data_IF_978180378791
#
_entry.id   IF_978180378791
#
_cell.length_a   1.000
_cell.length_b   1.000
_cell.length_c   1.000
_cell.angle_alpha   90.00
_cell.angle_beta   90.00
_cell.angle_gamma   90.00
#
_symmetry.space_group_name_H-M   'P 1'
#
loop_
_entity.id
_entity.type
_entity.pdbx_description
1 polymer ?
#
# COMPACT_ATOMS: atom_id res chain seq x y z
N UNK A 1 -23.27 -7.58 -15.33
CA UNK A 1 -24.36 -7.14 -14.83
C UNK A 1 -23.36 -7.37 -13.34
N UNK A 2 -23.60 -6.41 -12.38
CA UNK A 2 -23.09 -7.13 -10.83
C UNK A 2 -23.58 -8.04 -10.14
N UNK A 3 -23.29 -9.45 -9.59
CA UNK A 3 -23.58 -9.88 -8.65
C UNK A 3 -24.21 -10.00 -7.41
N UNK A 4 -24.17 -8.24 -7.14
CA UNK A 4 -24.26 -7.85 -5.36
C UNK A 4 -26.12 -7.54 -5.73
N UNK A 5 -26.62 -7.91 -4.80
CA UNK A 5 -28.12 -7.83 -4.13
C UNK A 5 -27.75 -7.06 -2.65
N UNK A 6 -28.91 -6.58 -2.21
CA UNK A 6 -29.25 -6.12 -1.08
C UNK A 6 -28.72 -6.71 0.22
N UNK A 7 -28.45 -6.33 1.29
CA UNK A 7 -27.83 -7.86 2.38
C UNK A 7 -26.35 -7.93 2.13
N UNK A 8 -25.78 -7.55 0.97
CA UNK A 8 -24.83 -7.54 0.35
C UNK A 8 -23.39 -6.89 1.43
N UNK A 9 -22.32 -7.53 2.23
CA UNK A 9 -21.57 -7.12 2.73
C UNK A 9 -20.23 -6.44 1.63
N UNK A 10 -20.23 -5.36 1.14
CA UNK A 10 -19.03 -4.88 0.50
C UNK A 10 -17.86 -3.50 1.13
N UNK A 11 -17.04 -3.54 0.41
CA UNK A 11 -16.20 -2.78 0.56
C UNK A 11 -15.97 -2.02 -0.26
N UNK A 12 -15.76 -0.54 -0.34
CA UNK A 12 -15.51 0.37 -0.98
C UNK A 12 -14.43 1.22 -0.78
N UNK A 13 -13.65 1.35 -2.04
CA UNK A 13 -11.96 1.74 -1.72
C UNK A 13 -11.84 3.51 -2.28
N UNK A 14 -10.89 3.79 -2.57
CA UNK A 14 -10.46 5.10 -3.30
C UNK A 14 -11.23 5.37 -4.13
N UNK A 15 -11.16 4.85 -4.86
CA UNK A 15 -12.37 4.77 -6.16
C UNK A 15 -13.63 4.39 -5.84
N UNK A 16 -14.53 5.20 -6.68
CA UNK A 16 -15.93 4.60 -6.54
C UNK A 16 -16.70 4.85 -7.94
N UNK A 17 -16.26 5.01 -9.02
CA UNK A 17 -16.58 5.02 -10.56
C UNK A 17 -15.13 5.08 -11.74
N UNK A 18 -15.66 5.58 -12.82
CA UNK A 18 -14.39 5.47 -13.25
C UNK A 18 -15.66 5.77 -14.94
N UNK A 19 -15.01 6.77 -16.04
CA UNK A 19 -15.81 7.23 -17.52
C UNK A 19 -16.05 5.89 -18.13
N UNK A 20 -15.28 5.22 -18.09
CA UNK A 20 -15.96 4.10 -18.63
C UNK A 20 -15.56 4.01 -20.08
N UNK A 21 -15.28 4.56 -20.67
CA UNK A 21 -14.97 5.00 -22.28
C UNK A 21 -13.54 5.30 -22.46
N UNK A 22 -12.62 6.15 -21.73
CA UNK A 22 -11.15 5.97 -22.12
C UNK A 22 -10.16 4.62 -22.39
N UNK A 23 -8.95 5.12 -22.96
CA UNK A 23 -8.02 3.50 -23.28
C UNK A 23 -7.77 3.12 -21.97
N UNK A 24 -7.55 3.17 -20.83
CA UNK A 24 -7.05 2.68 -19.58
C UNK A 24 -8.84 2.03 -19.28
N UNK A 25 -9.87 2.62 -19.53
CA UNK A 25 -10.69 2.09 -18.95
C UNK A 25 -11.57 0.89 -19.45
N UNK A 26 -11.30 0.96 -20.90
CA UNK A 26 -11.23 0.07 -22.19
C UNK A 26 -10.65 -1.45 -21.78
N UNK A 27 -9.01 -1.06 -21.48
CA UNK A 27 -8.22 -2.12 -21.02
C UNK A 27 -8.60 -2.82 -19.51
N UNK A 28 -9.06 -2.33 -18.74
CA UNK A 28 -10.01 -2.83 -17.63
C UNK A 28 -9.35 -2.31 -16.42
N UNK A 29 -7.74 -1.31 -16.69
CA UNK A 29 -7.14 -0.19 -15.96
C UNK A 29 -7.88 0.59 -15.53
N UNK A 30 -8.83 0.56 -14.85
CA UNK A 30 -9.74 1.89 -14.60
C UNK A 30 -9.38 2.62 -12.96
N UNK A 31 -8.35 2.18 -12.58
CA UNK A 31 -7.63 3.21 -11.64
C UNK A 31 -6.48 4.39 -13.08
N UNK A 32 -5.95 3.95 -13.61
CA UNK A 32 -5.67 4.89 -14.55
C UNK A 32 -6.26 5.38 -15.49
N UNK A 33 -7.68 5.91 -15.30
CA UNK A 33 -8.73 6.55 -15.76
C UNK A 33 -8.21 7.86 -15.88
N UNK A 34 -8.72 9.10 -16.89
CA UNK A 34 -8.18 10.44 -17.51
C UNK A 34 -8.77 10.94 -16.14
N UNK A 35 -10.21 10.45 -15.80
CA UNK A 35 -11.06 11.31 -15.28
C UNK A 35 -10.66 10.68 -13.42
N UNK A 36 -9.93 10.24 -12.86
CA UNK A 36 -9.34 9.79 -11.64
C UNK A 36 -10.01 10.62 -10.86
N UNK A 37 -9.70 11.51 -10.68
CA UNK A 37 -10.02 12.61 -9.91
C UNK A 37 -11.16 13.14 -9.20
N UNK A 38 -12.30 12.85 -10.55
CA UNK A 38 -13.68 12.70 -10.22
C UNK A 38 -14.05 11.68 -10.14
N UNK A 39 -13.24 10.58 -9.94
CA UNK A 39 -13.81 8.92 -10.21
C UNK A 39 -13.31 9.01 -8.53
N UNK A 40 -12.94 9.36 -7.56
CA UNK A 40 -12.97 9.48 -6.25
C UNK A 40 -13.87 9.18 -5.20
N UNK A 41 -14.39 8.15 -4.38
CA UNK A 41 -15.44 7.55 -3.44
C UNK A 41 -16.37 9.06 -3.27
N UNK A 42 -15.44 10.14 -2.46
CA UNK A 42 -15.55 11.32 -2.10
C UNK A 42 -16.34 12.42 -2.85
N UNK A 43 -16.65 11.67 -4.05
CA UNK A 43 -17.18 12.78 -5.21
C UNK A 43 -19.37 12.62 -5.12
N UNK A 44 -20.35 13.32 -4.99
CA UNK A 44 -19.85 14.69 -4.36
C UNK A 44 -19.67 14.41 -2.49
N UNK A 45 -19.54 13.16 -2.12
CA UNK A 45 -19.77 12.73 -0.96
C UNK A 45 -18.97 11.52 -0.08
N UNK A 46 -18.19 11.84 0.26
CA UNK A 46 -17.48 10.24 1.05
C UNK A 46 -18.02 9.29 2.18
N UNK A 47 -17.33 8.78 2.64
CA UNK A 47 -17.53 7.78 3.91
C UNK A 47 -17.65 7.80 4.93
N UNK A 48 -17.21 9.33 5.10
CA UNK A 48 -17.54 9.88 7.37
C UNK A 48 -18.85 10.29 6.87
N UNK A 49 -19.92 9.60 6.93
CA UNK A 49 -21.21 9.00 6.09
C UNK A 49 -21.84 7.99 6.75
N UNK A 50 -23.63 8.04 7.01
CA UNK A 50 -24.11 7.18 7.06
C UNK A 50 -24.49 6.23 5.71
N UNK A 51 -24.35 7.17 5.23
CA UNK A 51 -24.63 6.19 3.35
C UNK A 51 -23.41 6.47 2.54
N UNK A 52 -23.52 5.88 1.53
CA UNK A 52 -22.80 6.33 0.18
C UNK A 52 -23.24 6.22 -1.17
N UNK A 53 -23.10 6.52 -2.26
CA UNK A 53 -23.39 6.25 -3.49
C UNK A 53 -22.10 6.20 -4.21
N UNK A 54 -22.36 4.65 -5.26
CA UNK A 54 -20.94 4.48 -5.69
C UNK A 54 -21.43 3.74 -6.96
N UNK A 55 -20.54 3.37 -7.76
CA UNK A 55 -20.90 2.41 -9.09
C UNK A 55 -21.02 0.99 -8.81
N UNK A 56 -21.24 0.74 -8.74
CA UNK A 56 -21.71 -1.11 -8.61
C UNK A 56 -20.33 -1.62 -9.27
N UNK A 57 -19.75 -1.47 -9.46
CA UNK A 57 -18.02 -2.04 -10.79
C UNK A 57 -17.17 -1.85 -9.13
N UNK A 58 -17.33 -0.89 -8.23
CA UNK A 58 -16.52 -0.30 -6.82
C UNK A 58 -17.12 -0.99 -5.82
N UNK A 59 -17.94 -1.76 -5.88
CA UNK A 59 -18.37 -2.32 -4.85
C UNK A 59 -18.11 -3.80 -4.42
N UNK A 60 -16.87 -4.04 -4.01
CA UNK A 60 -16.49 -5.17 -4.04
C UNK A 60 -16.61 -6.24 -2.67
N UNK A 61 -17.64 -6.91 -2.72
CA UNK A 61 -17.87 -8.35 -1.88
C UNK A 61 -16.61 -8.32 -0.73
N UNK A 62 -16.76 -8.79 0.28
CA UNK A 62 -15.91 -8.90 1.48
C UNK A 62 -15.95 -10.22 1.40
N UNK A 63 -14.84 -11.20 1.43
CA UNK A 63 -14.73 -12.32 2.53
C UNK A 63 -15.45 -12.40 3.57
N UNK A 64 -16.56 -13.61 3.93
CA UNK A 64 -17.07 -13.75 5.05
C UNK A 64 -16.37 -13.74 6.50
N UNK A 65 -15.13 -14.26 6.64
CA UNK A 65 -14.41 -14.76 7.73
C UNK A 65 -13.69 -13.08 8.01
N UNK A 66 -13.70 -12.57 7.14
CA UNK A 66 -12.76 -10.97 6.87
C UNK A 66 -13.67 -9.67 7.51
N UNK A 67 -12.67 -9.13 8.81
CA UNK A 67 -13.52 -8.17 9.93
C UNK A 67 -13.95 -6.81 9.01
N UNK A 68 -14.71 -6.09 9.07
CA UNK A 68 -15.21 -5.41 8.67
C UNK A 68 -13.88 -3.62 8.67
N UNK A 69 -12.97 -3.76 9.80
CA UNK A 69 -11.84 -2.49 10.41
C UNK A 69 -10.81 -3.39 9.20
N UNK A 70 -10.54 -4.68 9.10
CA UNK A 70 -9.20 -5.26 8.23
C UNK A 70 -9.58 -4.88 7.10
N UNK A 71 -10.64 -5.00 6.29
CA UNK A 71 -10.96 -4.97 5.07
C UNK A 71 -11.01 -3.32 4.55
N UNK A 72 -11.97 -2.04 5.47
CA UNK A 72 -11.64 -0.92 5.44
C UNK A 72 -10.09 -0.24 5.16
N UNK A 73 -9.33 -1.10 5.82
CA UNK A 73 -8.06 -0.46 5.53
C UNK A 73 -7.20 -1.17 4.12
N UNK A 74 -7.48 -2.24 4.07
CA UNK A 74 -7.51 -3.26 2.84
C UNK A 74 -7.30 -2.74 1.45
N UNK A 75 -8.99 -2.16 1.24
CA UNK A 75 -9.57 -1.25 0.50
C UNK A 75 -8.72 -0.28 -0.27
N UNK A 76 -7.65 0.40 0.53
CA UNK A 76 -7.10 1.63 -0.09
C UNK A 76 -5.20 1.39 0.64
N UNK A 77 -4.68 0.89 2.12
CA UNK A 77 -3.51 0.33 1.76
C UNK A 77 -3.68 -0.80 1.51
N UNK A 78 -3.70 -1.97 1.80
CA UNK A 78 -4.04 -2.88 0.96
C UNK A 78 -3.22 -2.89 -0.47
N UNK A 79 -4.38 -2.75 -1.14
CA UNK A 79 -4.31 -2.59 -2.98
C UNK A 79 -3.30 -2.00 -3.28
N UNK A 80 -2.89 -0.65 -2.77
CA UNK A 80 -1.54 0.40 -2.84
C UNK A 80 -0.29 -0.27 -2.94
N UNK A 81 0.00 -1.76 -1.81
CA UNK A 81 1.22 -2.11 -1.82
C UNK A 81 1.20 -3.50 -2.01
N UNK A 82 0.31 -4.17 -2.47
CA UNK A 82 0.12 -5.43 -3.14
C UNK A 82 -0.19 -5.30 -4.69
N UNK A 83 -0.56 -4.54 -4.84
CA UNK A 83 -0.39 -4.14 -6.51
C UNK A 83 0.94 -4.58 -7.51
N UNK A 84 1.60 -3.38 -7.06
CA UNK A 84 3.47 -4.18 -7.49
C UNK A 84 3.79 -5.30 -6.27
N UNK A 85 3.83 -5.49 -5.38
CA UNK A 85 4.29 -6.38 -5.29
C UNK A 85 4.05 -7.93 -5.64
N UNK A 86 2.96 -7.87 -6.22
CA UNK A 86 1.98 -9.04 -7.10
C UNK A 86 2.84 -9.00 -8.47
N UNK A 87 2.82 -8.06 -9.08
CA UNK A 87 3.15 -7.70 -10.46
C UNK A 87 4.53 -7.98 -10.37
N UNK A 88 5.17 -7.58 -9.42
CA UNK A 88 7.09 -8.05 -9.45
C UNK A 88 7.54 -9.18 -8.74
N UNK A 89 6.74 -9.80 -8.15
CA UNK A 89 7.08 -11.15 -7.66
C UNK A 89 7.05 -12.43 -9.01
N UNK A 90 8.66 -11.78 -9.72
CA UNK A 90 8.81 -12.99 -11.09
C UNK A 90 9.49 -14.03 -10.71
N UNK A 91 10.30 -14.07 -9.65
CA UNK A 91 10.76 -15.10 -8.70
C UNK A 91 10.80 -15.57 -7.14
N UNK A 92 10.66 -16.67 -7.15
CA UNK A 92 11.04 -17.10 -5.57
C UNK A 92 12.31 -16.27 -4.86
N UNK A 93 12.25 -16.08 -3.55
CA UNK A 93 13.18 -15.18 -2.78
C UNK A 93 13.77 -13.69 -3.45
N UNK A 94 13.22 -13.26 -4.39
CA UNK A 94 13.66 -11.93 -4.45
C UNK A 94 13.77 -11.24 -3.51
N UNK A 95 14.79 -10.53 -3.16
CA UNK A 95 15.48 -9.44 -2.32
C UNK A 95 14.89 -8.40 -2.35
N UNK A 96 13.81 -7.91 -1.38
CA UNK A 96 13.38 -6.76 -1.18
C UNK A 96 13.55 -5.78 -0.06
N UNK A 97 13.77 -4.47 -0.36
CA UNK A 97 13.69 -3.84 0.49
C UNK A 97 12.39 -2.76 1.11
N UNK A 98 11.86 -3.04 1.94
CA UNK A 98 10.37 -2.00 2.56
C UNK A 98 10.63 -1.05 3.08
N UNK A 99 10.75 0.01 2.41
CA UNK A 99 11.48 1.90 2.98
C UNK A 99 10.47 2.04 4.08
N UNK A 100 10.35 2.38 5.13
CA UNK A 100 8.92 2.67 6.31
C UNK A 100 8.54 1.92 7.13
N UNK A 101 8.31 1.76 7.92
CA UNK A 101 7.42 0.49 8.82
C UNK A 101 6.50 1.30 9.19
N UNK A 102 5.14 1.86 8.49
CA UNK A 102 4.30 2.46 8.72
C UNK A 102 2.55 2.06 8.89
N UNK A 103 1.85 3.06 8.43
CA UNK A 103 0.64 2.23 7.72
C UNK A 103 0.32 1.96 6.51
N UNK A 104 1.44 2.18 4.93
CA UNK A 104 1.56 0.80 3.91
C UNK A 104 2.60 -0.05 4.47
N UNK A 105 3.89 0.51 5.23
CA UNK A 105 4.61 -0.51 5.51
C UNK A 105 4.73 -1.69 6.25
N UNK A 106 3.64 -1.77 7.32
CA UNK A 106 3.14 -2.69 8.01
C UNK A 106 2.61 -3.98 7.12
N UNK A 107 1.53 -3.36 6.04
CA UNK A 107 0.98 -4.49 5.47
C UNK A 107 1.99 -4.91 4.16
N UNK A 108 2.95 -3.96 3.73
CA UNK A 108 3.80 -4.20 2.80
C UNK A 108 4.79 -5.56 3.16
N UNK A 109 5.06 -6.06 4.35
CA UNK A 109 6.11 -6.67 4.68
C UNK A 109 5.27 -7.69 5.25
N UNK A 110 3.89 -8.02 4.96
CA UNK A 110 2.94 -9.06 5.41
C UNK A 110 2.88 -9.23 3.95
N UNK A 111 2.49 -9.14 2.89
CA UNK A 111 2.44 -9.50 1.76
C UNK A 111 3.76 -9.29 0.79
N UNK A 112 4.63 -8.73 1.26
CA UNK A 112 6.16 -9.26 0.43
C UNK A 112 6.52 -10.96 1.00
N UNK A 113 5.92 -11.01 2.39
CA UNK A 113 6.21 -12.51 2.75
C UNK A 113 5.66 -13.11 2.35
N UNK A 114 4.08 -12.88 2.16
CA UNK A 114 3.42 -13.86 1.14
C UNK A 114 3.49 -14.33 0.31
N UNK A 115 3.92 -13.55 -0.84
CA UNK A 115 4.34 -13.46 -2.26
C UNK A 115 6.29 -13.91 -2.28
N UNK A 116 6.45 -14.39 -1.07
CA UNK A 116 7.90 -15.19 -0.92
C UNK A 116 9.04 -14.76 -1.87
N UNK A 117 8.86 -13.27 -0.80
CA UNK A 117 10.09 -12.15 -1.20
C UNK A 117 11.15 -12.42 0.19
N UNK A 118 12.46 -12.55 0.21
CA UNK A 118 13.53 -12.39 1.10
C UNK A 118 13.09 -10.79 1.32
N UNK A 119 12.60 -10.17 2.73
CA UNK A 119 12.03 -9.17 2.88
C UNK A 119 13.15 -8.33 3.99
N UNK A 120 13.67 -7.54 3.75
CA UNK A 120 14.00 -6.21 4.33
C UNK A 120 13.21 -4.96 4.96
N UNK A 121 13.23 -4.86 6.60
CA UNK A 121 12.43 -3.54 6.86
C UNK A 121 13.71 -2.55 6.53
N UNK A 122 13.51 -1.38 6.12
CA UNK A 122 14.50 -0.15 5.81
C UNK A 122 13.61 0.71 6.71
N UNK A 123 14.43 1.12 7.87
CA UNK A 123 13.52 2.27 8.76
C UNK A 123 14.67 3.11 9.99
N UNK A 124 14.33 4.65 9.53
CA UNK A 124 14.39 5.45 10.46
C UNK A 124 14.58 5.62 11.86
N UNK A 125 13.63 4.64 12.28
CA UNK A 125 13.32 4.20 13.99
C UNK A 125 13.53 2.73 14.36
N UNK A 126 15.23 3.10 14.74
CA UNK A 126 15.53 1.37 15.17
C UNK A 126 14.74 0.77 15.72
N UNK A 127 13.82 1.26 17.30
CA UNK A 127 12.88 0.75 17.74
C UNK A 127 11.54 0.17 17.06
N UNK A 128 11.12 0.43 15.65
CA UNK A 128 10.69 -0.17 15.35
C UNK A 128 11.06 -1.65 14.92
N UNK A 129 12.22 -2.12 15.00
CA UNK A 129 13.23 -4.02 14.36
C UNK A 129 11.70 -4.88 14.58
N UNK A 130 11.57 -4.90 16.49
CA UNK A 130 10.84 -5.84 16.86
C UNK A 130 9.11 -6.03 16.24
N UNK A 131 8.74 -5.17 16.13
CA UNK A 131 7.37 -4.96 15.28
C UNK A 131 7.35 -5.23 13.98
N UNK A 132 9.03 -4.79 12.39
CA UNK A 132 9.18 -5.35 11.42
C UNK A 132 9.11 -6.75 11.51
N UNK A 133 10.06 -7.25 12.26
CA UNK A 133 9.78 -8.87 12.28
C UNK A 133 8.62 -9.68 12.30
N UNK A 134 7.70 -9.21 13.39
CA UNK A 134 7.04 -9.48 13.96
C UNK A 134 5.91 -9.62 12.82
N UNK A 135 6.32 -8.54 11.81
CA UNK A 135 5.03 -7.82 10.18
C UNK A 135 5.47 -9.22 8.81
N UNK A 136 6.10 -9.50 9.31
CA UNK A 136 7.17 -10.96 8.30
C UNK A 136 8.31 -10.35 7.45
N UNK A 137 8.79 -9.15 8.22
CA UNK A 137 10.51 -8.80 7.82
C UNK A 137 11.51 -10.05 8.08
N UNK A 138 12.18 -10.57 7.36
CA UNK A 138 13.29 -11.44 7.49
C UNK A 138 14.68 -10.53 8.07
N UNK A 139 14.61 -9.42 7.72
CA UNK A 139 15.62 -8.54 8.16
C UNK A 139 15.18 -7.00 8.61
N UNK A 140 16.76 -6.44 9.45
CA UNK A 140 15.88 -4.72 9.12
C UNK A 140 17.12 -4.40 9.44
N UNK A 141 17.07 -3.21 8.89
CA UNK A 141 18.06 -2.44 8.58
C UNK A 141 18.03 -0.76 8.55
N UNK A 142 18.77 -0.38 9.57
CA UNK A 142 18.84 1.20 10.13
C UNK A 142 18.89 1.98 8.76
N UNK A 143 17.60 2.93 8.23
CA UNK A 143 17.85 4.15 7.47
C UNK A 143 19.45 5.22 7.79
N UNK A 144 20.17 4.53 8.36
CA UNK A 144 21.19 5.64 8.61
C UNK A 144 22.89 5.33 7.38
N UNK A 145 23.64 6.34 7.20
CA UNK A 145 24.46 5.61 6.28
C UNK A 145 25.20 4.55 6.29
N UNK A 146 26.14 4.10 7.78
CA UNK A 146 26.73 2.88 7.76
C UNK A 146 25.83 1.78 7.18
N UNK A 147 24.66 1.72 7.76
CA UNK A 147 23.61 0.66 7.86
C UNK A 147 23.33 0.35 6.23
N UNK A 148 23.11 1.37 5.89
CA UNK A 148 22.79 1.45 4.20
C UNK A 148 23.89 1.00 3.22
N UNK A 149 25.14 1.73 3.39
CA UNK A 149 26.56 1.45 2.85
C UNK A 149 27.03 -0.35 2.91
N UNK A 150 26.62 -0.35 4.12
CA UNK A 150 26.83 -1.92 4.04
C UNK A 150 25.47 -3.00 3.14
N UNK A 151 24.30 -2.37 3.08
CA UNK A 151 23.46 -3.37 2.48
C UNK A 151 23.80 -2.60 0.64
N UNK A 152 24.56 -2.41 0.05
CA UNK A 152 24.74 -1.76 -1.30
C UNK A 152 24.95 -3.05 -2.36
N UNK A 153 24.30 -3.22 -3.34
CA UNK A 153 23.78 -3.70 -4.47
C UNK A 153 23.29 -5.14 -3.31
N UNK A 154 22.43 -4.94 -2.20
CA UNK A 154 21.68 -6.19 -2.11
C UNK A 154 20.30 -6.64 -3.04
N UNK A 155 19.46 -5.22 -3.08
CA UNK A 155 18.33 -5.63 -3.72
C UNK A 155 17.75 -5.74 -4.61
N UNK A 156 17.21 -6.47 -5.38
CA UNK A 156 16.35 -6.72 -6.71
C UNK A 156 15.20 -5.83 -6.89
N UNK A 157 14.46 -4.83 -5.76
CA UNK A 157 13.65 -4.10 -5.51
C UNK A 157 13.38 -3.37 -4.08
N UNK A 158 13.05 -1.81 -4.39
CA UNK A 158 12.96 -1.42 -3.22
C UNK A 158 11.53 -0.95 -3.56
N UNK A 159 10.53 -1.03 -2.07
CA UNK A 159 9.46 -0.54 -2.21
C UNK A 159 9.22 0.86 -1.21
N UNK A 160 8.75 1.73 -1.42
CA UNK A 160 9.03 3.49 -1.45
C UNK A 160 7.94 3.53 -0.21
N UNK A 161 7.73 3.59 0.61
CA UNK A 161 6.08 3.38 1.55
C UNK A 161 6.32 4.59 2.79
N UNK A 162 7.29 5.05 2.22
CA UNK A 162 7.81 6.19 3.79
C UNK A 162 7.56 7.57 3.10
N UNK A 163 7.34 8.62 3.70
CA UNK A 163 7.08 10.09 3.66
C UNK A 163 8.26 10.55 4.71
N UNK A 164 8.54 11.99 4.00
CA UNK A 164 9.66 12.90 4.55
C UNK A 164 11.07 12.67 4.25
N UNK A 165 12.44 13.17 4.31
CA UNK A 165 13.70 13.37 4.29
C UNK A 165 14.21 12.24 4.23
N UNK A 166 14.56 12.00 2.71
CA UNK A 166 14.71 10.30 2.19
C UNK A 166 15.91 10.56 1.46
N UNK A 167 17.39 9.85 1.92
CA UNK A 167 18.63 9.68 1.45
C UNK A 167 18.50 8.92 0.00
N UNK A 168 17.96 9.44 -1.12
CA UNK A 168 17.74 8.67 -2.29
C UNK A 168 19.11 8.12 -2.82
N UNK A 169 20.02 9.05 -2.68
CA UNK A 169 21.75 8.18 -3.10
C UNK A 169 21.99 6.73 -2.50
N UNK A 170 22.16 7.04 -1.19
CA UNK A 170 22.59 6.03 -0.60
C UNK A 170 21.25 4.68 -0.54
N UNK A 171 19.80 4.82 -0.52
CA UNK A 171 18.95 3.58 -0.98
C UNK A 171 19.16 3.35 -2.45
N UNK A 172 19.25 3.58 -3.06
CA UNK A 172 19.60 3.88 -4.78
C UNK A 172 20.95 2.70 -5.09
N UNK A 173 21.96 2.96 -3.85
CA UNK A 173 23.20 2.56 -4.27
C UNK A 173 22.92 0.92 -3.72
N UNK A 174 21.94 0.91 -2.50
CA UNK A 174 21.36 -0.73 -2.26
C UNK A 174 20.53 -1.78 -3.14
N UNK A 175 20.74 -0.96 -4.48
CA UNK A 175 19.79 -1.92 -5.47
C UNK A 175 21.05 -2.40 -6.16
N UNK A 176 20.79 -3.72 -6.28
CA UNK A 176 21.55 -4.78 -7.60
C UNK A 176 21.50 -3.32 -9.02
N UNK A 177 22.32 -3.96 -9.85
CA UNK A 177 22.35 -3.79 -10.97
C UNK A 177 21.15 -4.09 -11.54
N UNK A 178 19.94 -3.20 -12.99
CA UNK A 178 18.97 -3.13 -13.44
C UNK A 178 18.03 -3.48 -11.76
N UNK A 179 18.60 -3.25 -10.98
CA UNK A 179 17.14 -2.93 -9.53
C UNK A 179 15.99 -1.80 -9.61
N UNK A 180 15.26 -2.45 -9.51
CA UNK A 180 13.96 -0.97 -9.25
C UNK A 180 13.41 -0.45 -7.84
N UNK A 181 13.22 0.46 -7.71
CA UNK A 181 12.50 1.47 -7.00
C UNK A 181 11.33 1.58 -7.07
N UNK A 182 10.72 1.58 -7.06
CA UNK A 182 8.92 1.64 -6.58
C UNK A 182 8.47 2.59 -5.61
N UNK A 183 8.06 3.39 -5.76
CA UNK A 183 7.41 4.91 -4.97
C UNK A 183 5.46 4.25 -5.08
N UNK A 184 5.32 3.96 -3.85
CA UNK A 184 3.61 3.87 -3.68
C UNK A 184 3.46 5.07 -2.36
N UNK A 185 3.91 6.16 -1.84
CA UNK A 185 3.78 7.42 -1.44
C UNK A 185 4.24 8.38 -2.52
N UNK A 186 4.40 9.50 -1.96
CA UNK A 186 4.17 10.76 -2.44
C UNK A 186 5.63 11.30 -2.04
N UNK A 187 6.94 10.89 -1.68
CA UNK A 187 7.69 11.64 -1.62
C UNK A 187 8.59 12.73 -2.74
N UNK A 188 9.19 13.49 -1.96
CA UNK A 188 9.96 14.60 -3.05
C UNK A 188 11.07 13.63 -3.38
N UNK A 189 11.72 13.67 -4.45
CA UNK A 189 12.86 12.89 -5.40
C UNK A 189 13.71 13.75 -5.42
N UNK A 190 15.08 13.29 -4.96
CA UNK A 190 16.23 14.32 -5.66
C UNK A 190 17.49 13.40 -5.32
N UNK A 191 18.17 13.29 -6.53
CA UNK A 191 19.46 12.64 -6.41
C UNK A 191 20.29 13.00 -7.64
N UNK A 192 21.36 12.41 -7.82
CA UNK A 192 22.30 12.44 -8.62
C UNK A 192 22.15 10.94 -9.75
N UNK A 193 21.99 11.41 -10.90
CA UNK A 193 21.69 10.07 -12.08
C UNK A 193 22.58 9.14 -12.03
N UNK A 194 23.62 9.83 -11.97
CA UNK A 194 25.11 8.87 -12.43
C UNK A 194 24.77 7.14 -11.63
N UNK A 195 24.38 6.57 -11.10
CA UNK A 195 24.21 5.40 -9.90
C UNK A 195 22.93 5.13 -11.24
N UNK A 196 21.62 5.81 -11.10
CA UNK A 196 20.77 5.07 -12.86
C UNK A 196 20.92 4.91 -14.00
N UNK A 197 22.33 5.57 -14.38
CA UNK A 197 22.11 5.53 -15.85
C UNK A 197 23.44 4.06 -15.30
N UNK A 198 24.29 4.30 -14.27
CA UNK A 198 25.66 3.51 -14.49
C UNK A 198 25.43 2.00 -14.16
N UNK A 199 24.00 1.88 -12.96
CA UNK A 199 23.43 0.55 -12.76
C UNK A 199 22.40 0.33 -13.31
N UNK A 200 21.64 0.74 -14.41
CA UNK A 200 20.68 0.36 -15.01
C UNK A 200 19.47 0.35 -14.36
N UNK A 201 18.77 0.93 -13.59
CA UNK A 201 17.78 0.87 -12.47
C UNK A 201 16.90 1.71 -12.90
N UNK A 202 15.55 1.14 -12.23
CA UNK A 202 14.25 1.76 -12.65
C UNK A 202 13.82 2.32 -11.68
N UNK A 203 12.81 2.79 -11.90
CA UNK A 203 11.92 4.35 -10.67
C UNK A 203 10.86 4.03 -11.08
N UNK A 204 9.62 3.96 -10.75
CA UNK A 204 8.27 3.45 -11.32
C UNK A 204 7.35 3.86 -10.22
N UNK A 205 6.25 4.22 -9.89
CA UNK A 205 5.20 4.65 -9.14
C UNK A 205 4.56 3.55 -9.16
N UNK A 206 3.88 3.08 -8.23
CA UNK A 206 2.40 2.53 -8.25
C UNK A 206 1.03 2.97 -7.60
N UNK A 207 -0.01 3.09 -8.24
CA UNK A 207 -0.71 4.17 -7.68
C UNK A 207 -1.95 2.73 -6.63
N UNK A 208 -3.19 3.09 -7.41
CA UNK A 208 -4.17 1.72 -6.64
C UNK A 208 -3.95 0.48 -7.12
N UNK A 209 -4.77 -0.79 -7.44
CA UNK A 209 -5.16 -1.39 -8.75
C UNK A 209 -6.23 -1.17 -9.25
N UNK A 210 -6.18 -2.44 -10.10
CA UNK A 210 -7.28 -2.45 -10.72
C UNK A 210 -8.70 -3.22 -10.29
N UNK A 211 -9.97 -3.32 -10.82
CA UNK A 211 -10.67 -3.53 -9.89
C UNK A 211 -10.23 -5.45 -9.73
N UNK A 212 -10.26 -5.87 -10.76
CA UNK A 212 -9.27 -7.46 -10.40
C UNK A 212 -8.01 -7.93 -9.29
N UNK A 213 -6.98 -6.79 -9.68
CA UNK A 213 -6.47 -6.91 -8.59
C UNK A 213 -6.88 -6.51 -7.10
N UNK A 214 -8.23 -5.83 -7.16
CA UNK A 214 -8.69 -5.52 -5.65
C UNK A 214 -9.18 -7.00 -5.31
N UNK A 215 -10.02 -7.81 -6.01
CA UNK A 215 -10.57 -9.09 -6.23
C UNK A 215 -9.53 -9.77 -5.42
N UNK A 216 -8.35 -10.14 -6.21
CA UNK A 216 -7.62 -10.81 -6.11
C UNK A 216 -7.21 -10.58 -4.61
N UNK A 217 -6.44 -9.36 -4.31
CA UNK A 217 -6.21 -8.85 -2.94
C UNK A 217 -6.88 -9.55 -1.33
N UNK A 218 -8.45 -9.11 -1.77
CA UNK A 218 -8.99 -9.30 -0.91
C UNK A 218 -9.12 -11.00 -0.52
N UNK A 219 -8.82 -11.51 -1.84
CA UNK A 219 -8.86 -13.42 -1.66
C UNK A 219 -7.65 -13.89 -0.77
N UNK A 220 -6.54 -12.93 -1.15
CA UNK A 220 -4.92 -13.67 -0.82
C UNK A 220 -4.79 -13.20 0.21
N UNK A 221 -5.65 -11.86 1.14
CA UNK A 221 -5.27 -11.35 2.26
C UNK A 221 -6.29 -12.21 3.34
N UNK A 222 -7.09 -13.01 3.04
CA UNK A 222 -8.11 -13.55 3.41
C UNK A 222 -7.12 -15.27 3.80
N UNK A 223 -6.40 -15.75 2.45
CA UNK A 223 -5.84 -16.86 2.97
C UNK A 223 -4.28 -16.71 3.43
N UNK A 224 -3.84 -15.98 3.09
CA UNK A 224 -2.59 -15.77 3.92
C UNK A 224 -2.80 -14.99 5.43
N UNK A 225 -4.10 -14.59 5.66
CA UNK A 225 -4.04 -13.88 7.13
C UNK A 225 -3.66 -12.87 7.43
N UNK A 226 -3.39 -12.05 5.97
CA UNK A 226 -2.81 -10.64 6.10
C UNK A 226 -3.78 -9.49 7.05
N UNK A 227 -3.69 -9.36 8.13
CA UNK A 227 -4.21 -8.12 8.80
C UNK A 227 -3.38 -6.46 9.14
N UNK A 228 -4.04 -5.61 9.21
CA UNK A 228 -3.15 -4.70 9.67
C UNK A 228 -3.74 -4.24 11.09
N UNK A 229 -2.63 -3.56 11.44
CA UNK A 229 -2.54 -3.26 12.60
C UNK A 229 -3.54 -2.18 13.51
N UNK A 230 -5.09 -1.81 13.46
CA UNK A 230 -5.85 -1.14 13.90
C UNK A 230 -6.26 -0.56 15.40
N UNK A 231 -6.31 0.96 14.95
CA UNK A 231 -7.06 1.40 16.14
C UNK A 231 -8.21 1.94 16.24
N UNK A 232 -9.38 1.41 16.32
CA UNK A 232 -11.03 1.70 16.52
C UNK A 232 -11.08 2.62 17.11
N UNK A 233 -11.82 3.64 16.33
CA UNK A 233 -12.15 4.70 17.06
C UNK A 233 -14.13 4.60 16.80
N UNK A 234 -14.65 5.66 17.78
CA UNK A 234 -16.24 5.85 17.14
C UNK A 234 -16.30 7.32 15.97
N UNK A 235 -17.24 7.20 15.22
CA UNK A 235 -17.15 8.07 14.16
C UNK A 235 -17.30 9.48 14.89
N UNK A 236 -18.03 9.76 16.19
CA UNK A 236 -18.20 10.93 16.69
C UNK A 236 -16.94 11.49 16.91
N UNK A 237 -15.89 10.18 17.08
CA UNK A 237 -14.29 11.41 17.59
C UNK A 237 -13.55 11.82 16.15
N UNK A 238 -14.49 11.62 15.08
CA UNK A 238 -13.61 12.04 14.14
C UNK A 238 -12.50 13.22 13.97
N UNK A 239 -12.58 14.05 14.59
CA UNK A 239 -11.69 14.98 14.33
C UNK A 239 -10.76 14.96 15.80
N UNK A 240 -10.58 13.84 16.89
CA UNK A 240 -9.75 13.18 17.71
C UNK A 240 -9.07 12.56 16.72
N UNK A 241 -9.57 11.41 16.38
CA UNK A 241 -8.63 10.91 15.21
C UNK A 241 -7.70 11.30 14.43
N UNK A 242 -8.11 12.36 13.40
CA UNK A 242 -7.49 13.10 12.31
C UNK A 242 -6.81 13.78 13.32
N UNK A 243 -6.49 14.27 14.47
CA UNK A 243 -5.51 15.30 15.28
C UNK A 243 -4.37 13.90 15.53
N UNK A 244 -5.13 12.74 15.97
CA UNK A 244 -4.14 11.63 16.25
C UNK A 244 -3.22 11.52 14.61
N UNK A 245 -3.51 11.45 13.86
CA UNK A 245 -3.39 11.22 12.74
C UNK A 245 -1.96 12.23 12.30
N UNK A 246 -2.23 13.40 12.84
CA UNK A 246 -1.61 14.79 12.54
C UNK A 246 -0.22 14.63 13.19
N UNK A 247 -0.47 14.22 14.45
CA UNK A 247 0.59 14.19 15.55
C UNK A 247 1.60 12.80 15.45
N UNK A 248 0.87 11.74 14.39
CA UNK A 248 2.11 11.04 14.31
C UNK A 248 1.83 9.69 15.62
N UNK A 249 0.45 9.54 16.07
CA UNK A 249 0.52 8.96 17.21
C UNK A 249 -0.62 7.58 16.87
N UNK A 250 -0.64 7.29 15.60
CA UNK A 250 -1.72 6.10 14.78
C UNK A 250 -0.42 4.93 14.70
N UNK A 251 -0.88 4.04 15.52
CA UNK A 251 -0.32 2.76 15.39
C UNK A 251 -1.24 1.32 14.78
N UNK A 252 -1.37 1.41 13.74
CA UNK A 252 -1.01 2.16 12.38
C UNK A 252 -1.90 2.48 11.91
N UNK A 253 -3.41 2.22 11.63
CA UNK A 253 -4.37 2.56 11.27
C UNK A 253 -5.60 2.97 11.64
N UNK A 254 -6.21 3.92 11.79
CA UNK A 254 -7.12 4.76 12.77
C UNK A 254 -8.62 4.24 11.56
N UNK A 255 -9.40 3.47 12.39
CA UNK A 255 -10.83 3.12 11.73
C UNK A 255 -11.82 3.46 12.00
N UNK A 256 -13.10 4.54 11.78
CA UNK A 256 -13.88 4.73 12.44
C UNK A 256 -15.09 4.04 12.27
N UNK A 257 -15.55 3.59 13.21
CA UNK A 257 -16.36 2.62 13.35
C UNK A 257 -18.13 3.43 13.95
N UNK A 258 -19.14 3.24 13.12
CA UNK A 258 -20.29 4.19 12.73
C UNK A 258 -21.51 2.93 14.09
N UNK A 259 -21.82 3.19 15.11
CA UNK A 259 -22.58 2.64 15.71
C UNK A 259 -24.55 2.61 15.24
N UNK A 260 -24.10 2.54 13.85
CA UNK A 260 -25.30 2.59 13.34
C UNK A 260 -26.41 0.96 13.71
#
# INVERSE_FOLDING_TARGET
>A
MSDLKEGDRVGIGWQGRSCGECEWCLQGENQLCQDIVSSGTWVPYGGFSSSISVDNRFAYLLPEAMPSEVAAVLMCAGITVYNPLQSLATRPKQKIGIIGVGGLGHLALQFARALDYEVTAISSSPKKKKEALAFGADHFISEDESSLRNAFFRFDLLLCTAHGKINWELLLGTLKRNGKLVLVGFPDVEFNSTNLVAHQLSITGSFLGNRDTMREMLSFAQEHGIKPKVELMPMEQVNKAIQRLKDNKARYRIVLVNNV
#
